data_IF_146422804605
#
_entry.id   IF_146422804605
#
_cell.length_a   1.000
_cell.length_b   1.000
_cell.length_c   1.000
_cell.angle_alpha   90.00
_cell.angle_beta   90.00
_cell.angle_gamma   90.00
#
_symmetry.space_group_name_H-M   'P 1'
#
loop_
_entity.id
_entity.type
_entity.pdbx_description
1 polymer ?
#
# COMPACT_ATOMS: atom_id res chain seq x y z
N UNK A 1 -17.07 -13.30 12.32
CA UNK A 1 -17.52 -12.89 11.47
C UNK A 1 -16.43 -12.72 9.77
N UNK A 2 -17.28 -13.07 8.76
CA UNK A 2 -16.73 -12.89 7.61
C UNK A 2 -16.38 -11.51 7.38
N UNK A 3 -15.00 -11.51 6.89
CA UNK A 3 -14.41 -10.21 6.19
C UNK A 3 -14.92 -9.70 4.92
N UNK A 4 -15.29 -8.90 4.85
CA UNK A 4 -16.16 -8.07 3.93
C UNK A 4 -15.05 -8.31 2.25
N UNK A 5 -15.58 -8.79 1.19
CA UNK A 5 -14.74 -9.13 0.32
C UNK A 5 -13.60 -7.93 -0.19
N UNK A 6 -13.12 -8.14 -0.72
CA UNK A 6 -11.95 -7.40 -0.92
C UNK A 6 -11.68 -7.21 -2.64
N UNK A 7 -11.61 -6.10 -3.46
CA UNK A 7 -11.18 -5.75 -4.59
C UNK A 7 -10.32 -4.66 -4.48
N UNK A 8 -9.52 -5.52 -5.50
CA UNK A 8 -7.98 -4.55 -6.15
C UNK A 8 -8.37 -4.53 -7.51
N UNK A 9 -7.99 -3.11 -7.85
CA UNK A 9 -8.02 -2.44 -9.40
C UNK A 9 -6.09 -2.71 -9.79
N UNK A 10 -6.22 -3.37 -10.91
CA UNK A 10 -4.89 -3.52 -11.24
C UNK A 10 -4.74 -2.10 -12.43
N UNK A 11 -5.97 -2.06 -13.09
CA UNK A 11 -5.86 -0.69 -14.01
C UNK A 11 -6.92 -0.30 -14.70
N UNK A 12 -7.64 0.76 -15.19
CA UNK A 12 -6.54 1.80 -15.59
C UNK A 12 -5.85 2.55 -14.42
N UNK A 13 -4.84 2.80 -14.86
CA UNK A 13 -4.02 4.27 -13.61
C UNK A 13 -4.58 5.38 -14.46
N UNK A 14 -4.50 6.64 -13.50
CA UNK A 14 -5.41 7.66 -13.68
C UNK A 14 -4.47 8.37 -14.60
N UNK A 15 -3.07 8.02 -15.05
CA UNK A 15 -2.39 8.95 -15.97
C UNK A 15 -2.70 8.62 -17.39
N UNK A 16 -3.11 6.78 -17.45
CA UNK A 16 -3.58 6.37 -18.50
C UNK A 16 -5.15 6.38 -19.25
N UNK A 17 -5.66 7.20 -18.30
CA UNK A 17 -7.20 7.54 -18.08
C UNK A 17 -7.43 8.31 -18.85
N UNK A 18 -8.58 8.16 -20.33
CA UNK A 18 -9.33 9.41 -21.18
C UNK A 18 -10.19 9.65 -20.72
N UNK A 19 -10.75 11.02 -19.98
CA UNK A 19 -12.73 11.00 -20.11
C UNK A 19 -13.64 10.85 -21.30
N UNK A 20 -14.05 10.74 -21.21
CA UNK A 20 -14.95 11.08 -22.67
C UNK A 20 -14.60 9.55 -23.72
N UNK A 21 -13.53 8.34 -23.61
CA UNK A 21 -12.96 7.57 -24.31
C UNK A 21 -13.56 5.75 -23.37
N UNK A 22 -13.33 5.05 -24.00
CA UNK A 22 -13.44 3.78 -23.69
C UNK A 22 -12.30 3.61 -23.12
N UNK A 23 -11.94 2.71 -21.89
CA UNK A 23 -10.86 1.83 -20.95
C UNK A 23 -11.54 0.39 -20.54
N UNK A 24 -10.33 0.00 -20.35
CA UNK A 24 -10.70 -1.86 -20.18
C UNK A 24 -10.19 -1.39 -18.23
N UNK A 25 -11.01 -2.03 -17.19
CA UNK A 25 -10.74 -1.72 -16.28
C UNK A 25 -10.77 -3.42 -15.80
N UNK A 26 -9.61 -3.75 -15.21
CA UNK A 26 -9.41 -4.91 -14.90
C UNK A 26 -8.59 -4.95 -13.27
N UNK A 27 -8.61 -6.13 -12.78
CA UNK A 27 -8.05 -5.98 -11.18
C UNK A 27 -8.31 -7.39 -10.86
N UNK A 28 -8.59 -8.33 -9.37
CA UNK A 28 -8.88 -8.83 -8.59
C UNK A 28 -9.78 -8.77 -7.41
N UNK A 29 -10.87 -9.54 -7.45
CA UNK A 29 -11.67 -9.78 -6.48
C UNK A 29 -11.44 -10.90 -5.56
N UNK A 30 -11.24 -10.83 -4.24
CA UNK A 30 -10.94 -12.06 -3.00
C UNK A 30 -11.85 -12.00 -1.61
N UNK A 31 -12.94 -13.00 -1.59
CA UNK A 31 -14.05 -13.32 -0.81
C UNK A 31 -13.37 -14.13 -0.20
N UNK A 32 -13.20 -14.09 1.25
CA UNK A 32 -13.02 -15.10 2.51
C UNK A 32 -14.50 -15.69 3.22
N UNK A 33 -14.79 -17.00 2.84
CA UNK A 33 -15.60 -17.30 3.19
C UNK A 33 -16.91 -18.08 1.94
N UNK A 34 -17.99 -18.78 2.39
CA UNK A 34 -18.59 -19.38 1.44
C UNK A 34 -19.39 -19.02 0.81
N UNK A 35 -19.21 -17.23 0.93
CA UNK A 35 -20.24 -16.01 0.05
C UNK A 35 -19.26 -15.58 -1.45
N UNK A 36 -18.82 -16.41 -2.40
CA UNK A 36 -17.94 -15.77 -3.48
C UNK A 36 -18.58 -14.70 -3.85
N UNK A 37 -17.60 -13.81 -4.93
CA UNK A 37 -18.00 -12.76 -5.69
C UNK A 37 -18.52 -13.54 -7.09
N UNK A 38 -19.72 -13.06 -6.85
CA UNK A 38 -20.29 -13.75 -8.68
C UNK A 38 -19.99 -12.52 -9.64
N UNK A 39 -20.52 -11.05 -9.22
CA UNK A 39 -20.26 -10.07 -10.10
C UNK A 39 -19.67 -9.09 -9.48
N UNK A 40 -19.00 -8.13 -10.34
CA UNK A 40 -18.24 -6.80 -10.57
C UNK A 40 -19.12 -5.87 -11.38
N UNK A 41 -20.02 -4.67 -10.52
CA UNK A 41 -20.93 -4.11 -11.32
C UNK A 41 -19.95 -2.73 -11.00
N UNK A 42 -20.38 -1.96 -12.02
CA UNK A 42 -19.37 -0.33 -12.20
C UNK A 42 -20.83 0.66 -12.52
N UNK A 43 -20.87 1.50 -11.67
CA UNK A 43 -21.99 2.50 -11.87
C UNK A 43 -21.48 4.24 -12.39
N UNK A 44 -22.09 4.80 -12.80
CA UNK A 44 -21.94 5.85 -13.21
C UNK A 44 -22.77 7.07 -12.81
N UNK A 45 -22.76 8.01 -11.95
CA UNK A 45 -24.14 8.80 -11.67
C UNK A 45 -25.55 8.24 -11.11
N UNK A 46 -25.11 6.51 -10.44
CA UNK A 46 -26.51 5.68 -10.09
C UNK A 46 -26.37 4.84 -11.37
N UNK A 47 -25.97 5.25 -12.81
CA UNK A 47 -26.93 4.05 -13.81
C UNK A 47 -25.28 2.83 -13.84
N UNK A 48 -25.91 1.74 -14.28
CA UNK A 48 -24.81 0.74 -14.24
C UNK A 48 -23.88 0.76 -15.98
N UNK A 49 -23.20 1.09 -16.24
CA UNK A 49 -22.47 1.34 -16.63
C UNK A 49 -21.48 -0.20 -17.93
N UNK A 50 -21.06 -0.94 -16.63
CA UNK A 50 -20.98 -2.99 -17.09
C UNK A 50 -20.65 -3.69 -15.77
N UNK A 51 -20.98 -4.19 -16.43
CA UNK A 51 -20.79 -5.66 -15.09
C UNK A 51 -19.57 -6.65 -15.58
N UNK A 52 -19.11 -7.31 -14.97
CA UNK A 52 -18.06 -8.51 -15.08
C UNK A 52 -18.50 -9.51 -14.26
N UNK A 53 -17.64 -10.72 -14.56
CA UNK A 53 -17.82 -12.08 -13.86
C UNK A 53 -16.47 -12.14 -13.60
N UNK A 54 -16.32 -12.43 -12.62
CA UNK A 54 -14.71 -12.61 -12.06
C UNK A 54 -14.44 -14.26 -12.02
N UNK A 55 -13.67 -14.38 -13.34
CA UNK A 55 -13.51 -15.62 -13.97
C UNK A 55 -12.23 -16.28 -14.27
N UNK A 56 -11.22 -15.26 -14.14
CA UNK A 56 -9.99 -15.43 -14.29
C UNK A 56 -9.65 -15.95 -13.15
N UNK A 57 -7.97 -16.44 -13.27
CA UNK A 57 -6.87 -16.92 -12.52
C UNK A 57 -6.20 -16.16 -12.02
N UNK A 58 -6.24 -16.48 -10.71
CA UNK A 58 -4.97 -15.17 -10.02
C UNK A 58 -3.56 -15.70 -9.38
N UNK A 59 -2.82 -16.87 -10.07
CA UNK A 59 -1.62 -16.85 -10.16
C UNK A 59 -0.82 -16.16 -9.09
N UNK A 60 -0.88 -14.74 -8.93
CA UNK A 60 -0.24 -13.92 -8.48
C UNK A 60 -0.44 -14.15 -7.07
N UNK A 61 -1.99 -14.44 -6.65
CA UNK A 61 -2.54 -15.06 -4.90
C UNK A 61 -1.69 -16.27 -4.49
N UNK A 62 -1.19 -17.21 -5.29
CA UNK A 62 -0.87 -18.38 -4.83
C UNK A 62 -0.02 -18.76 -3.83
N UNK A 63 0.45 -17.74 -3.17
CA UNK A 63 0.46 -17.39 -1.52
C UNK A 63 -0.10 -17.23 -0.61
N UNK A 64 -1.42 -17.25 -1.27
CA UNK A 64 -2.78 -16.48 -0.24
C UNK A 64 -3.77 -18.10 0.26
N UNK A 65 -3.58 -18.63 0.90
CA UNK A 65 -4.54 -20.00 1.50
C UNK A 65 -5.58 -19.78 0.99
N UNK A 66 -6.20 -20.55 0.16
CA UNK A 66 -7.82 -20.24 -0.58
C UNK A 66 -8.90 -21.32 0.41
N UNK A 67 -8.17 -22.01 1.17
CA UNK A 67 -9.07 -23.29 1.38
C UNK A 67 -10.67 -22.17 2.07
N UNK A 68 -11.80 -22.60 1.50
CA UNK A 68 -12.88 -21.72 1.70
C UNK A 68 -13.32 -20.09 1.84
N UNK A 69 -11.93 -19.98 0.56
CA UNK A 69 -11.90 -18.70 -0.01
C UNK A 69 -11.97 -18.99 -1.56
N UNK A 70 -12.45 -17.07 -1.79
CA UNK A 70 -12.34 -17.15 -3.51
C UNK A 70 -11.91 -16.04 -4.16
N UNK A 71 -10.86 -16.75 -4.78
CA UNK A 71 -10.23 -15.53 -5.62
C UNK A 71 -10.40 -15.21 -7.56
N UNK A 72 -10.59 -14.59 -8.09
CA UNK A 72 -10.49 -14.34 -9.29
C UNK A 72 -10.29 -12.72 -9.88
N UNK A 73 -9.97 -13.23 -10.83
CA UNK A 73 -9.95 -11.82 -11.74
C UNK A 73 -10.66 -11.49 -12.33
N UNK A 74 -10.96 -9.90 -12.46
CA UNK A 74 -12.48 -9.73 -13.50
C UNK A 74 -11.34 -8.90 -14.79
N UNK A 75 -11.98 -8.36 -15.73
CA UNK A 75 -11.91 -7.18 -16.67
C UNK A 75 -13.01 -6.89 -17.20
N UNK A 76 -13.15 -5.58 -17.58
CA UNK A 76 -14.38 -4.92 -18.08
C UNK A 76 -14.31 -3.91 -18.86
N UNK A 77 -14.77 -3.15 -20.24
CA UNK A 77 -14.60 -2.45 -21.05
C UNK A 77 -15.57 -0.85 -20.85
N UNK A 78 -15.48 -0.32 -19.97
CA UNK A 78 -16.11 0.42 -19.53
C UNK A 78 -16.05 2.37 -20.63
N UNK A 79 -16.98 2.99 -20.87
CA UNK A 79 -17.42 4.17 -21.42
C UNK A 79 -16.86 4.94 -19.70
N UNK A 80 -15.56 5.70 -19.88
CA UNK A 80 -14.85 6.66 -18.88
C UNK A 80 -16.12 7.93 -18.93
N UNK A 81 -16.58 8.65 -18.10
CA UNK A 81 -17.42 9.59 -18.29
C UNK A 81 -16.77 10.63 -17.99
N UNK A 82 -17.23 12.03 -18.14
CA UNK A 82 -16.50 12.93 -17.65
C UNK A 82 -17.41 13.78 -16.58
N UNK A 83 -16.34 14.31 -15.66
CA UNK A 83 -16.80 14.79 -14.40
C UNK A 83 -17.57 14.35 -13.44
N UNK A 84 -17.25 12.77 -13.72
CA UNK A 84 -18.11 11.69 -13.10
C UNK A 84 -17.26 10.83 -11.97
N UNK A 85 -17.35 10.04 -11.03
CA UNK A 85 -16.87 9.11 -10.06
C UNK A 85 -17.77 7.35 -10.92
N UNK A 86 -16.80 6.78 -11.21
CA UNK A 86 -17.02 5.14 -11.35
C UNK A 86 -17.14 4.38 -10.25
N UNK A 87 -18.30 3.87 -9.50
CA UNK A 87 -18.30 3.03 -8.09
C UNK A 87 -18.43 2.11 -8.62
N UNK A 88 -17.64 1.17 -8.11
CA UNK A 88 -17.61 -0.58 -8.25
C UNK A 88 -18.45 -1.03 -7.01
N UNK A 89 -19.06 -2.16 -7.29
CA UNK A 89 -19.87 -3.10 -6.39
C UNK A 89 -19.27 -4.34 -6.94
N UNK A 90 -19.43 -5.30 -5.34
CA UNK A 90 -19.34 -6.57 -6.06
C UNK A 90 -20.77 -6.97 -5.01
N UNK A 91 -21.18 -8.04 -6.43
CA UNK A 91 -22.62 -8.71 -6.12
C UNK A 91 -21.82 -9.83 -5.66
N UNK A 92 -22.19 -11.15 -4.23
CA UNK A 92 -22.26 -12.47 -3.77
C UNK A 92 -22.60 -13.12 -4.33
N UNK A 93 -23.14 -14.41 -4.28
CA UNK A 93 -23.85 -15.72 -4.52
C UNK A 93 -24.92 -15.44 -4.17
N UNK A 94 -24.89 -14.60 -2.35
CA UNK A 94 -26.51 -14.91 -1.88
C UNK A 94 -27.40 -13.60 -2.54
N UNK A 95 -26.59 -12.94 -3.54
CA UNK A 95 -27.33 -11.91 -3.90
C UNK A 95 -27.33 -10.25 -3.49
N UNK A 96 -26.26 -11.04 -1.77
CA UNK A 96 -25.75 -9.07 -1.57
C UNK A 96 -25.21 -8.39 -2.35
N UNK A 97 -25.12 -7.01 -1.92
CA UNK A 97 -24.23 -6.36 -3.17
C UNK A 97 -23.38 -5.24 -1.97
N UNK A 98 -22.37 -5.47 -2.20
CA UNK A 98 -21.25 -4.26 -1.11
C UNK A 98 -20.58 -3.51 -2.07
N UNK A 99 -20.52 -2.41 -1.09
CA UNK A 99 -19.07 -1.22 -2.20
C UNK A 99 -18.08 -1.78 -1.97
N UNK A 100 -17.38 -1.78 -3.05
CA UNK A 100 -15.97 -1.70 -3.42
C UNK A 100 -14.82 -1.00 -3.89
N UNK A 101 -15.01 -0.12 -4.46
CA UNK A 101 -13.85 0.88 -4.44
C UNK A 101 -14.64 2.10 -5.44
N UNK A 102 -14.07 3.60 -5.43
CA UNK A 102 -14.69 4.52 -5.51
C UNK A 102 -13.24 4.78 -6.93
N UNK A 103 -13.55 4.78 -8.00
CA UNK A 103 -12.60 5.51 -9.32
C UNK A 103 -12.92 6.74 -9.53
N UNK A 104 -11.85 8.19 -9.40
CA UNK A 104 -12.23 9.68 -9.36
C UNK A 104 -12.00 9.82 -10.48
N UNK A 105 -12.64 10.03 -11.46
CA UNK A 105 -12.55 10.77 -12.52
C UNK A 105 -12.17 11.93 -12.62
N UNK A 106 -13.27 12.47 -12.23
CA UNK A 106 -12.79 14.23 -11.46
C UNK A 106 -11.61 14.59 -11.29
N UNK A 107 -10.41 13.73 -10.56
CA UNK A 107 -9.43 13.63 -10.36
C UNK A 107 -8.03 14.01 -11.42
N UNK A 108 -8.45 12.47 -12.16
CA UNK A 108 -7.94 12.13 -13.38
C UNK A 108 -8.11 13.64 -14.19
N UNK A 109 -8.93 14.11 -14.60
CA UNK A 109 -9.21 15.08 -15.13
C UNK A 109 -8.63 16.39 -15.06
N UNK A 110 -8.81 16.95 -13.55
CA UNK A 110 -7.90 18.24 -13.09
C UNK A 110 -6.26 18.00 -13.42
N UNK A 111 -5.60 16.61 -12.58
CA UNK A 111 -4.22 16.71 -12.72
C UNK A 111 -3.75 15.60 -13.97
N UNK A 112 -4.78 15.66 -14.90
CA UNK A 112 -3.98 15.47 -16.09
C UNK A 112 -2.85 15.21 -16.66
N UNK A 113 -2.07 16.91 -16.53
CA UNK A 113 -1.16 17.61 -16.62
C UNK A 113 0.20 17.21 -15.92
N UNK A 114 -0.36 16.71 -14.52
CA UNK A 114 0.53 16.68 -13.69
C UNK A 114 1.19 15.41 -13.64
N UNK A 115 -0.49 14.34 -14.02
CA UNK A 115 -0.21 12.98 -13.62
C UNK A 115 0.62 12.85 -15.32
N UNK A 116 0.69 13.22 -16.66
CA UNK A 116 1.39 12.67 -17.29
C UNK A 116 2.82 13.57 -16.96
N UNK A 117 3.16 14.29 -16.60
CA UNK A 117 4.67 14.71 -16.64
C UNK A 117 5.22 13.75 -15.34
N UNK A 118 4.50 13.18 -14.44
CA UNK A 118 5.02 12.54 -13.06
C UNK A 118 5.61 11.05 -13.70
N UNK A 119 4.80 10.64 -14.44
CA UNK A 119 4.67 9.36 -15.58
C UNK A 119 5.52 9.33 -16.13
N UNK A 120 5.83 10.15 -17.12
CA UNK A 120 7.26 10.40 -18.14
C UNK A 120 8.30 10.59 -17.40
N UNK A 121 8.71 11.42 -15.71
CA UNK A 121 9.64 11.12 -14.77
C UNK A 121 10.16 9.82 -14.39
N UNK A 122 8.83 9.05 -13.85
CA UNK A 122 8.67 7.59 -13.68
C UNK A 122 9.46 7.22 -14.23
N UNK A 123 9.09 7.11 -15.63
CA UNK A 123 9.13 6.34 -16.64
C UNK A 123 10.57 6.50 -17.52
N UNK A 124 10.75 7.18 -16.80
CA UNK A 124 12.92 7.58 -17.27
C UNK A 124 13.56 7.11 -16.47
N UNK A 125 13.04 6.38 -15.06
CA UNK A 125 14.02 6.10 -13.75
C UNK A 125 14.60 4.63 -14.36
N UNK A 126 15.38 4.06 -13.68
CA UNK A 126 15.66 2.81 -14.11
C UNK A 126 14.73 1.86 -13.10
N UNK A 127 14.54 0.52 -13.48
CA UNK A 127 13.35 -0.37 -12.48
C UNK A 127 14.28 -1.73 -12.56
N UNK A 128 14.26 -2.14 -11.28
CA UNK A 128 15.05 -3.57 -10.69
C UNK A 128 14.89 -4.44 -11.95
N UNK A 129 15.30 -5.87 -11.91
CA UNK A 129 14.96 -6.86 -12.59
C UNK A 129 13.94 -7.22 -11.65
N UNK A 130 13.59 -8.81 -12.28
CA UNK A 130 12.47 -9.52 -12.13
C UNK A 130 12.67 -10.27 -10.50
N UNK A 131 13.75 -10.30 -10.38
CA UNK A 131 14.67 -11.43 -9.15
C UNK A 131 14.21 -10.35 -8.51
N UNK A 132 14.85 -8.86 -8.15
CA UNK A 132 15.50 -8.32 -7.14
C UNK A 132 13.68 -7.77 -7.00
N UNK A 133 12.48 -7.23 -8.03
CA UNK A 133 10.93 -6.92 -7.56
C UNK A 133 10.80 -8.39 -6.66
N UNK A 134 10.91 -9.31 -7.00
CA UNK A 134 10.14 -10.56 -6.27
C UNK A 134 10.50 -10.51 -4.65
N UNK A 135 11.92 -9.93 -4.61
CA UNK A 135 12.56 -9.77 -3.50
C UNK A 135 11.74 -9.01 -2.71
N UNK A 136 11.49 -7.73 -3.03
CA UNK A 136 10.60 -6.48 -2.79
C UNK A 136 9.18 -6.86 -2.52
N UNK A 137 8.49 -7.58 -3.68
CA UNK A 137 6.70 -7.66 -3.63
C UNK A 137 6.59 -8.91 -3.66
N UNK A 138 7.21 -10.16 -3.56
CA UNK A 138 6.66 -11.15 -3.11
C UNK A 138 6.39 -11.54 -4.54
N UNK A 139 6.30 -10.65 -5.82
CA UNK A 139 6.25 -11.25 -7.33
C UNK A 139 7.10 -10.59 -8.32
N UNK A 140 7.69 -11.37 -8.84
CA UNK A 140 8.51 -10.52 -10.46
C UNK A 140 8.08 -9.87 -11.42
N UNK A 141 7.26 -9.17 -11.30
CA UNK A 141 6.25 -8.62 -12.19
C UNK A 141 6.94 -7.18 -12.32
N UNK A 142 8.07 -6.48 -13.30
CA UNK A 142 8.44 -5.29 -13.65
C UNK A 142 7.76 -4.51 -13.82
N UNK A 143 7.04 -4.97 -15.07
CA UNK A 143 5.17 -3.61 -15.39
C UNK A 143 4.25 -3.23 -13.95
N UNK A 144 4.06 -3.92 -13.62
CA UNK A 144 3.31 -3.93 -12.46
C UNK A 144 3.96 -2.92 -10.91
N UNK A 145 5.70 -3.57 -11.02
CA UNK A 145 6.35 -2.41 -10.23
C UNK A 145 6.61 -0.98 -10.53
N UNK A 146 6.52 -0.68 -11.68
CA UNK A 146 6.82 0.43 -12.57
C UNK A 146 5.40 1.79 -12.30
N UNK A 147 4.27 0.66 -12.20
CA UNK A 147 3.33 1.30 -12.54
C UNK A 147 2.61 1.48 -10.99
N UNK A 148 3.58 0.86 -9.96
CA UNK A 148 2.99 1.32 -8.22
C UNK A 148 4.13 2.09 -8.14
N UNK A 149 4.91 2.69 -8.94
CA UNK A 149 5.58 3.69 -8.28
C UNK A 149 5.00 4.75 -8.46
N UNK A 150 4.19 5.58 -9.31
CA UNK A 150 3.38 6.35 -9.22
C UNK A 150 1.90 6.71 -8.84
N UNK A 151 1.49 5.21 -8.39
CA UNK A 151 0.00 5.34 -7.59
C UNK A 151 0.61 4.92 -6.14
N UNK A 152 1.57 4.22 -5.38
CA UNK A 152 2.36 4.29 -3.96
C UNK A 152 2.47 5.86 -3.66
N UNK A 153 2.84 6.67 -4.83
CA UNK A 153 3.53 8.05 -4.32
C UNK A 153 1.95 8.76 -4.21
N UNK A 154 0.20 8.80 -4.86
CA UNK A 154 -0.32 9.36 -5.24
C UNK A 154 -1.18 8.88 -3.71
N UNK A 155 -1.05 7.85 -3.42
CA UNK A 155 -1.74 7.25 -2.23
C UNK A 155 -1.07 7.93 -1.24
N UNK A 156 0.28 7.93 -0.73
CA UNK A 156 1.29 8.52 0.50
C UNK A 156 0.63 9.93 0.23
N UNK A 157 0.47 10.60 -0.79
CA UNK A 157 0.09 12.03 -0.61
C UNK A 157 -1.47 12.21 -0.62
N UNK A 158 -2.27 11.65 -0.60
CA UNK A 158 -3.94 11.14 0.04
C UNK A 158 -3.87 10.69 1.30
N UNK A 159 -3.20 10.11 2.01
CA UNK A 159 -3.19 9.71 3.22
C UNK A 159 -2.94 10.80 3.99
N UNK A 160 -1.91 11.45 3.51
CA UNK A 160 -0.91 12.80 4.79
C UNK A 160 -2.03 13.71 4.34
N UNK A 161 -2.65 13.98 3.38
CA UNK A 161 -3.55 15.00 3.20
C UNK A 161 -4.53 14.62 4.82
N UNK A 162 -5.34 13.40 4.52
CA UNK A 162 -6.11 13.17 5.18
C UNK A 162 -6.06 13.12 6.26
N UNK A 163 -4.80 13.17 6.57
CA UNK A 163 -3.96 12.68 7.89
C UNK A 163 -3.85 14.01 8.63
N UNK A 164 -4.00 15.35 7.72
CA UNK A 164 -3.79 16.52 8.09
C UNK A 164 -2.27 17.07 7.83
N UNK A 165 -1.85 16.91 6.78
CA UNK A 165 -0.33 16.94 6.61
C UNK A 165 -0.37 17.30 5.52
N UNK A 166 0.52 18.49 5.38
CA UNK A 166 0.42 18.95 3.64
C UNK A 166 1.63 18.29 2.45
N UNK A 167 1.88 17.54 2.06
CA UNK A 167 2.76 16.85 1.01
C UNK A 167 3.54 17.49 0.01
N UNK A 168 2.80 19.03 0.19
CA UNK A 168 4.12 20.29 -0.73
C UNK A 168 4.87 20.75 0.73
N UNK A 169 4.67 20.62 1.45
CA UNK A 169 5.41 20.77 2.45
C UNK A 169 6.74 20.08 2.62
N UNK A 170 6.69 18.75 2.86
CA UNK A 170 7.84 17.78 2.99
C UNK A 170 8.95 18.19 2.56
N UNK A 171 10.15 18.02 2.94
CA UNK A 171 11.31 18.12 2.00
C UNK A 171 12.57 17.30 2.52
N UNK A 172 11.85 16.89 3.62
CA UNK A 172 13.21 16.18 4.14
C UNK A 172 12.14 14.68 4.36
N UNK A 173 12.29 13.18 3.23
CA UNK A 173 12.17 11.92 3.44
C UNK A 173 12.72 10.66 4.29
N UNK A 174 12.86 9.96 4.62
CA UNK A 174 13.11 8.85 5.49
C UNK A 174 12.73 7.60 4.94
N UNK A 175 13.07 6.64 3.92
CA UNK A 175 11.55 5.01 3.81
C UNK A 175 12.89 4.17 4.56
N UNK A 176 12.34 3.62 5.68
CA UNK A 176 12.96 2.72 6.42
C UNK A 176 12.29 1.24 5.58
N UNK A 177 13.20 0.16 5.02
CA UNK A 177 12.88 -0.95 4.46
C UNK A 177 12.57 -0.46 2.90
N UNK A 178 13.09 0.55 2.34
CA UNK A 178 12.61 1.00 1.00
C UNK A 178 13.24 -0.12 -0.12
N UNK A 179 13.59 -0.99 0.13
CA UNK A 179 13.87 -2.03 -1.06
C UNK A 179 15.00 -1.62 -2.06
N UNK A 180 14.48 -1.46 -3.26
CA UNK A 180 15.01 -0.95 -4.16
C UNK A 180 14.80 0.62 -4.84
N UNK A 181 13.75 1.48 -3.65
CA UNK A 181 13.85 2.23 -3.54
C UNK A 181 12.36 3.41 -4.15
N UNK A 182 11.53 2.04 -4.49
CA UNK A 182 10.08 2.36 -5.07
C UNK A 182 9.24 3.56 -4.63
N UNK A 183 9.26 4.06 -3.79
CA UNK A 183 8.69 4.82 -2.46
C UNK A 183 9.37 6.23 -3.01
N UNK A 184 10.50 6.39 -2.73
CA UNK A 184 11.29 7.50 -3.16
C UNK A 184 11.38 7.90 -4.57
N UNK A 185 11.56 7.02 -5.37
CA UNK A 185 11.52 7.31 -6.56
C UNK A 185 10.25 7.77 -7.55
N UNK A 186 9.19 8.21 -6.75
CA UNK A 186 7.12 8.40 -6.95
C UNK A 186 8.04 10.17 -6.08
N UNK A 187 8.49 10.45 -5.00
CA UNK A 187 8.79 11.44 -4.10
C UNK A 187 9.96 12.49 -5.44
N UNK A 188 11.25 11.64 -5.67
CA UNK A 188 11.96 12.45 -6.25
C UNK A 188 11.37 12.84 -7.62
N UNK A 189 10.50 11.59 -8.20
CA UNK A 189 9.48 12.22 -9.63
C UNK A 189 8.84 13.86 -9.35
N UNK A 190 8.18 13.79 -8.16
CA UNK A 190 7.66 15.12 -7.88
C UNK A 190 8.31 16.12 -7.71
N UNK A 191 9.43 16.45 -6.97
CA UNK A 191 10.24 17.68 -6.47
C UNK A 191 11.72 16.77 -6.24
N UNK A 192 12.55 16.73 -7.44
CA UNK A 192 13.87 16.00 -7.12
C UNK A 192 14.54 17.03 -6.43
N UNK A 193 14.16 18.13 -5.80
CA UNK A 193 15.05 18.94 -4.80
C UNK A 193 14.55 18.65 -3.21
N UNK A 194 13.86 17.18 -3.10
CA UNK A 194 13.63 17.09 -1.85
C UNK A 194 15.14 16.17 -1.12
N UNK A 195 15.06 16.18 0.06
CA UNK A 195 16.17 15.26 0.43
C UNK A 195 15.53 14.09 0.77
N UNK A 196 16.24 13.08 -0.05
CA UNK A 196 15.53 11.86 -0.12
C UNK A 196 16.73 10.94 0.71
N UNK A 197 16.02 9.68 1.38
CA UNK A 197 16.90 9.07 2.38
C UNK A 197 16.66 7.45 2.42
N UNK A 198 16.66 6.67 1.40
CA UNK A 198 16.48 4.94 1.74
C UNK A 198 17.22 4.56 2.76
N UNK A 199 16.87 3.49 3.26
CA UNK A 199 17.65 2.12 4.13
C UNK A 199 17.19 0.96 4.23
N UNK A 200 17.72 -0.10 4.26
CA UNK A 200 17.09 -1.58 4.18
C UNK A 200 18.39 -2.09 4.70
N UNK A 201 17.96 -3.55 5.35
CA UNK A 201 18.82 -4.72 5.71
C UNK A 201 19.46 -5.01 4.44
N UNK A 202 19.05 -5.47 3.79
CA UNK A 202 19.03 -6.32 2.69
C UNK A 202 20.58 -5.33 1.83
N UNK A 203 21.63 -5.71 1.60
CA UNK A 203 22.54 -5.32 0.96
C UNK A 203 22.49 -5.48 -0.20
N UNK A 204 22.16 -6.02 -1.06
CA UNK A 204 21.81 -6.14 -2.75
C UNK A 204 20.94 -5.17 -3.34
N UNK A 205 19.89 -5.14 -2.53
CA UNK A 205 18.71 -3.87 -3.04
C UNK A 205 19.51 -2.92 -2.92
N UNK A 206 20.16 -2.26 -1.85
CA UNK A 206 21.07 -0.94 -1.53
C UNK A 206 21.80 -0.85 -2.49
N UNK A 207 22.53 -1.69 -2.83
CA UNK A 207 23.78 -1.75 -4.19
C UNK A 207 22.78 -1.64 -5.26
N UNK A 208 21.74 -1.83 -5.78
CA UNK A 208 21.31 -2.13 -6.87
C UNK A 208 20.72 -0.20 -6.96
N UNK A 209 20.10 0.13 -5.98
CA UNK A 209 19.50 1.73 -5.64
C UNK A 209 20.80 2.49 -5.70
N UNK A 210 21.93 2.17 -5.37
CA UNK A 210 23.23 3.18 -5.08
C UNK A 210 23.90 3.09 -6.76
N UNK A 211 23.45 1.89 -7.09
CA UNK A 211 24.11 2.13 -8.66
C UNK A 211 23.09 2.66 -9.67
N UNK A 212 21.84 2.48 -9.58
CA UNK A 212 20.80 3.18 -10.72
C UNK A 212 20.02 4.27 -10.04
N UNK A 213 19.91 4.33 -9.08
CA UNK A 213 19.43 5.79 -8.45
C UNK A 213 20.13 6.57 -8.05
N UNK A 214 21.32 6.42 -7.84
CA UNK A 214 22.17 7.67 -7.25
C UNK A 214 22.15 9.27 -6.84
N UNK A 215 21.06 9.84 -8.29
CA UNK A 215 20.75 11.21 -8.15
C UNK A 215 19.66 10.71 -7.52
N UNK A 216 18.18 9.87 -7.04
CA UNK A 216 17.33 9.99 -7.09
C UNK A 216 17.17 9.77 -5.28
N UNK A 217 18.20 9.55 -4.47
CA UNK A 217 18.27 9.34 -3.14
C UNK A 217 19.43 9.01 -2.48
N UNK A 218 19.93 9.18 -1.00
CA UNK A 218 20.80 8.80 -0.68
C UNK A 218 20.60 7.18 -0.22
N UNK A 219 21.57 6.23 -0.35
CA UNK A 219 21.00 4.67 -0.02
C UNK A 219 22.17 3.79 1.49
N UNK A 220 21.22 3.86 2.34
CA UNK A 220 22.03 2.95 3.20
C UNK A 220 21.71 1.71 3.91
N UNK A 221 22.16 0.91 4.38
CA UNK A 221 22.49 -0.54 4.86
C UNK A 221 22.12 0.19 6.09
N UNK A 222 21.21 -0.33 6.91
CA UNK A 222 20.64 -0.29 8.43
C UNK A 222 20.86 -2.20 8.63
N UNK A 223 21.10 -1.82 10.37
CA UNK A 223 20.61 -3.20 10.69
C UNK A 223 19.42 -3.65 11.25
N UNK A 224 18.86 -4.82 11.75
CA UNK A 224 17.35 -5.38 12.51
C UNK A 224 17.29 -4.46 13.30
N UNK A 225 18.36 -3.64 14.32
CA UNK A 225 17.92 -2.95 15.41
C UNK A 225 17.97 -1.74 14.85
N UNK A 226 17.21 -0.54 15.65
CA UNK A 226 17.58 1.04 15.70
C UNK A 226 19.11 1.25 16.58
N UNK A 227 19.65 2.55 16.74
CA UNK A 227 19.54 3.12 16.09
C UNK A 227 19.88 3.79 14.43
N UNK A 228 19.45 4.38 13.86
CA UNK A 228 19.97 4.81 12.75
C UNK A 228 21.24 6.13 13.45
N UNK A 229 22.11 6.09 12.38
CA UNK A 229 22.66 7.21 11.93
C UNK A 229 22.99 9.01 11.77
N UNK A 230 21.19 8.81 12.17
CA UNK A 230 20.71 10.33 11.66
C UNK A 230 20.42 10.97 13.04
N UNK A 231 20.69 12.49 13.29
CA UNK A 231 20.53 13.34 14.52
C UNK A 231 18.95 13.40 14.73
N UNK A 232 18.48 13.91 15.59
CA UNK A 232 17.09 13.81 16.26
C UNK A 232 16.47 14.83 15.39
N UNK A 233 15.14 14.79 14.89
CA UNK A 233 14.32 16.03 14.67
C UNK A 233 14.65 15.67 12.72
N UNK A 234 15.52 14.66 12.36
CA UNK A 234 16.26 15.11 10.87
C UNK A 234 15.41 15.17 9.51
N UNK A 235 13.97 14.56 9.80
CA UNK A 235 13.15 14.24 8.66
C UNK A 235 11.58 15.17 9.36
N UNK A 236 11.11 15.37 7.80
CA UNK A 236 9.43 15.72 7.85
C UNK A 236 9.12 14.19 7.71
N UNK A 237 9.17 13.30 6.82
CA UNK A 237 8.80 12.39 7.00
C UNK A 237 9.27 11.12 7.04
N UNK A 238 8.81 10.25 7.72
CA UNK A 238 9.69 8.71 8.07
C UNK A 238 8.29 7.56 7.35
N UNK A 239 9.02 7.32 6.75
CA UNK A 239 7.79 5.90 5.78
C UNK A 239 8.45 4.58 6.45
N UNK A 240 7.21 3.73 6.87
CA UNK A 240 7.72 2.28 6.65
C UNK A 240 6.88 1.74 6.28
N UNK A 241 7.07 1.30 4.77
CA UNK A 241 6.18 0.40 4.35
C UNK A 241 6.35 -1.39 4.26
N UNK A 242 5.23 -2.27 4.82
CA UNK A 242 5.29 -3.70 5.52
C UNK A 242 6.92 -3.82 5.81
N UNK A 243 7.19 -3.27 6.93
CA UNK A 243 8.87 -2.97 7.97
C UNK A 243 8.09 -3.89 9.02
N UNK A 244 7.29 -3.35 10.06
CA UNK A 244 7.27 -3.80 11.14
C UNK A 244 6.48 -4.73 11.57
N UNK A 245 5.65 -5.29 10.28
CA UNK A 245 4.59 -6.51 9.87
C UNK A 245 6.16 -7.69 9.79
N UNK A 246 7.32 -7.91 9.96
CA UNK A 246 8.52 -8.90 9.86
C UNK A 246 9.21 -8.63 11.36
N UNK A 247 8.86 -7.96 12.06
CA UNK A 247 9.43 -7.38 13.10
C UNK A 247 8.55 -8.23 14.46
N UNK A 248 9.53 -8.63 15.66
CA UNK A 248 9.11 -8.78 16.84
C UNK A 248 8.48 -7.71 17.21
N UNK A 249 7.48 -7.95 18.73
CA UNK A 249 7.02 -6.99 19.18
C UNK A 249 7.95 -6.05 20.07
N UNK A 250 8.77 -6.67 20.43
CA UNK A 250 10.14 -5.47 21.37
C UNK A 250 11.06 -4.75 20.46
N UNK A 251 10.77 -5.41 18.79
CA UNK A 251 12.17 -4.60 17.99
C UNK A 251 10.60 -3.49 17.11
N UNK A 252 9.65 -3.57 17.09
CA UNK A 252 8.52 -2.48 16.47
C UNK A 252 8.50 -1.44 17.90
N UNK A 253 8.37 -1.73 19.13
CA UNK A 253 8.39 -0.80 20.23
C UNK A 253 9.47 0.00 19.73
N UNK A 254 10.72 -0.67 19.73
CA UNK A 254 12.16 0.16 19.50
C UNK A 254 12.53 0.95 18.19
N UNK A 255 11.64 0.64 17.16
CA UNK A 255 11.47 1.06 15.81
C UNK A 255 10.89 2.23 16.08
N UNK A 256 9.34 2.02 16.65
CA UNK A 256 8.40 3.45 17.15
C UNK A 256 9.05 4.55 17.99
N UNK A 257 9.87 4.15 18.84
CA UNK A 257 10.68 5.31 19.67
C UNK A 257 11.60 5.75 18.80
N UNK A 258 12.74 5.40 17.61
CA UNK A 258 13.63 5.52 17.18
C UNK A 258 12.87 6.63 15.47
N UNK A 259 11.45 6.48 15.09
CA UNK A 259 10.78 6.97 14.31
C UNK A 259 10.38 8.76 14.94
N UNK A 260 10.04 8.13 16.12
CA UNK A 260 9.83 9.47 16.81
C UNK A 260 10.82 10.42 17.10
N UNK A 261 12.10 9.70 17.32
CA UNK A 261 13.42 10.68 17.24
C UNK A 261 13.48 11.16 16.17
N UNK A 262 13.34 10.11 14.88
CA UNK A 262 13.75 10.79 13.90
C UNK A 262 13.08 12.26 13.34
N UNK A 263 11.79 12.22 13.27
CA UNK A 263 11.01 13.18 13.01
C UNK A 263 10.88 14.66 13.68
N UNK A 264 11.07 15.65 12.78
CA UNK A 264 10.85 16.91 12.92
C UNK A 264 9.94 17.24 13.99
N UNK A 265 9.90 18.73 14.53
CA UNK A 265 8.84 19.05 15.33
C UNK A 265 7.75 19.16 14.15
N UNK A 266 6.63 18.55 14.60
CA UNK A 266 5.48 18.84 13.81
C UNK A 266 5.24 17.88 12.57
N UNK A 267 6.41 17.00 12.44
CA UNK A 267 6.91 15.99 11.53
C UNK A 267 5.49 14.96 11.25
N UNK A 268 5.77 13.64 10.27
CA UNK A 268 4.98 12.80 10.37
C UNK A 268 5.45 11.35 9.64
N UNK A 269 4.82 10.55 10.48
CA UNK A 269 5.25 8.67 9.67
C UNK A 269 3.96 8.39 9.46
N UNK A 270 4.51 7.59 7.92
CA UNK A 270 3.31 6.46 7.18
C UNK A 270 4.01 5.15 7.55
N UNK A 271 2.87 4.67 8.70
CA UNK A 271 2.91 3.00 8.75
C UNK A 271 2.29 2.40 8.56
N UNK A 272 3.02 1.28 7.84
CA UNK A 272 1.34 0.09 7.38
C UNK A 272 1.90 -1.15 8.41
N UNK A 273 0.34 -1.92 8.39
CA UNK A 273 0.36 -3.14 9.76
C UNK A 273 -0.13 -4.15 9.00
N UNK A 274 -0.09 -5.25 9.06
CA UNK A 274 -1.03 -6.63 8.79
C UNK A 274 -2.12 -6.40 9.95
N UNK A 275 -3.73 -5.92 9.45
CA UNK A 275 -5.10 -5.59 10.17
C UNK A 275 -5.54 -7.10 10.12
N UNK A 276 -6.63 -6.72 10.40
CA UNK A 276 -7.59 -7.25 11.02
C UNK A 276 -7.98 -8.69 9.05
N UNK A 277 -8.07 -7.70 7.93
CA UNK A 277 -8.24 -8.63 6.66
C UNK A 277 -6.90 -9.46 6.53
N UNK A 278 -5.75 -8.95 6.49
CA UNK A 278 -4.59 -9.87 6.90
C UNK A 278 -4.69 -11.56 7.65
N UNK A 279 -5.07 -10.87 9.09
CA UNK A 279 -5.19 -11.98 10.01
C UNK A 279 -6.04 -13.11 9.48
N UNK A 280 -7.45 -12.34 9.07
CA UNK A 280 -8.35 -13.44 8.57
C UNK A 280 -7.91 -14.41 6.97
N UNK A 281 -7.15 -13.52 6.23
CA UNK A 281 -6.66 -14.31 5.35
C UNK A 281 -5.60 -15.04 5.63
N UNK A 282 -4.21 -14.55 6.87
CA UNK A 282 -3.17 -15.37 6.65
C UNK A 282 -3.16 -16.35 7.89
N UNK A 283 -3.92 -15.41 9.03
CA UNK A 283 -3.91 -16.01 10.78
C UNK A 283 -4.38 -17.43 10.23
N UNK A 284 -3.81 -18.72 9.64
CA UNK A 284 -4.77 -20.07 10.01
C UNK A 284 -4.36 -21.20 11.53
N UNK A 285 -3.19 -20.46 11.97
CA UNK A 285 -3.03 -21.35 13.36
C UNK A 285 -3.94 -21.00 14.03
N UNK A 286 -4.40 -22.01 15.00
CA UNK A 286 -5.96 -21.55 15.75
C UNK A 286 -5.43 -20.56 16.81
N UNK A 287 -4.16 -21.43 17.48
CA UNK A 287 -3.49 -20.55 19.03
C UNK A 287 -3.06 -19.13 18.40
N UNK A 288 -2.35 -18.70 17.44
CA UNK A 288 -2.29 -17.47 17.00
C UNK A 288 -3.37 -16.77 16.64
N UNK A 289 -4.62 -17.49 15.90
CA UNK A 289 -5.88 -16.56 15.71
C UNK A 289 -6.33 -16.35 16.96
N UNK A 290 -6.31 -17.14 18.39
CA UNK A 290 -7.08 -17.43 19.66
C UNK A 290 -6.07 -15.66 20.25
N UNK A 291 -4.90 -15.57 20.38
CA UNK A 291 -4.09 -14.90 20.77
C UNK A 291 -4.76 -13.28 19.76
N UNK A 292 -4.82 -13.35 18.30
CA UNK A 292 -4.94 -12.45 18.34
C UNK A 292 -6.31 -11.74 18.46
N UNK A 293 -7.49 -12.70 18.29
CA UNK A 293 -8.59 -12.39 19.21
C UNK A 293 -8.80 -11.59 20.64
N UNK A 294 -7.94 -11.83 21.53
CA UNK A 294 -8.25 -11.89 22.85
C UNK A 294 -6.71 -10.55 23.50
N UNK A 295 -6.00 -10.97 22.46
CA UNK A 295 -5.00 -9.46 22.90
C UNK A 295 -4.99 -8.58 22.21
N UNK A 296 -5.49 -8.42 20.69
CA UNK A 296 -5.10 -7.48 20.06
C UNK A 296 -3.89 -8.06 18.78
N UNK A 297 -3.33 -9.13 19.27
CA UNK A 297 -1.94 -9.02 18.55
C UNK A 297 -1.64 -10.45 18.49
N UNK A 298 -0.88 -10.94 17.31
CA UNK A 298 -0.30 -12.11 16.96
C UNK A 298 0.85 -11.81 16.25
N UNK A 299 1.98 -13.37 15.93
CA UNK A 299 3.61 -13.17 15.52
C UNK A 299 3.10 -14.84 14.91
N UNK A 300 3.65 -14.49 13.70
CA UNK A 300 4.26 -16.73 13.16
C UNK A 300 5.66 -15.96 12.94
N UNK A 301 6.44 -16.84 13.53
CA UNK A 301 7.85 -16.74 13.04
C UNK A 301 8.03 -17.78 12.48
N UNK A 302 7.71 -18.01 11.28
CA UNK A 302 7.95 -18.55 10.14
C UNK A 302 9.67 -18.69 9.38
N UNK A 303 10.25 -18.01 10.01
CA UNK A 303 11.70 -17.38 9.86
C UNK A 303 12.37 -16.40 10.49
N UNK A 304 13.69 -16.04 10.15
CA UNK A 304 14.52 -15.20 11.01
C UNK A 304 13.22 -13.89 11.10
N UNK A 305 13.48 -12.99 12.41
CA UNK A 305 13.13 -11.39 11.68
C UNK A 305 13.44 -11.00 11.00
N UNK A 306 12.71 -9.83 10.52
CA UNK A 306 13.70 -8.57 9.41
C UNK A 306 13.02 -9.79 7.94
N UNK A 307 12.87 -10.84 8.05
CA UNK A 307 12.64 -11.86 6.71
C UNK A 307 10.99 -11.61 6.28
N UNK A 308 10.98 -11.56 5.22
CA UNK A 308 9.12 -12.02 4.70
C UNK A 308 8.48 -13.18 5.26
N UNK A 309 9.04 -14.20 5.61
CA UNK A 309 8.45 -15.35 6.44
C UNK A 309 8.11 -14.84 7.84
N UNK A 310 9.02 -14.06 8.53
CA UNK A 310 8.16 -13.36 9.79
C UNK A 310 7.18 -12.89 9.69
N UNK A 311 6.02 -12.97 10.89
CA UNK A 311 4.80 -12.04 10.12
C UNK A 311 4.37 -11.91 11.49
N UNK A 312 3.18 -10.63 12.02
CA UNK A 312 2.85 -10.13 12.76
C UNK A 312 1.67 -9.05 12.32
N UNK A 313 0.52 -9.49 13.32
CA UNK A 313 -0.50 -9.21 13.00
C UNK A 313 -1.53 -8.08 14.42
N UNK A 314 -2.19 -6.88 14.00
CA UNK A 314 -2.57 -6.07 14.71
C UNK A 314 -4.00 -5.84 14.42
N UNK A 315 -4.46 -5.82 16.18
CA UNK A 315 -5.55 -4.97 15.18
C UNK A 315 -5.11 -3.39 15.60
N UNK A 316 -6.45 -2.96 15.46
CA UNK A 316 -6.72 -0.70 15.72
C UNK A 316 -6.08 -0.66 16.59
N UNK A 317 -7.08 -1.24 17.89
CA UNK A 317 -6.97 -0.86 19.14
C UNK A 317 -5.74 -1.54 20.01
N UNK A 318 -4.70 -2.31 19.14
CA UNK A 318 -3.78 -2.71 19.78
C UNK A 318 -2.57 -1.69 18.70
N UNK A 319 -3.20 -1.52 17.50
CA UNK A 319 -1.56 -0.82 16.87
C UNK A 319 -1.80 0.85 17.04
N UNK A 320 -2.99 1.09 17.95
CA UNK A 320 -2.89 2.71 18.33
C UNK A 320 -2.30 2.86 19.88
N UNK A 321 -2.52 1.76 20.40
CA UNK A 321 -1.89 1.42 21.93
C UNK A 321 0.11 1.65 21.50
N UNK A 322 0.40 1.18 20.40
CA UNK A 322 1.66 1.10 19.98
C UNK A 322 2.04 2.66 19.58
N UNK A 323 1.29 3.12 19.19
CA UNK A 323 1.92 4.76 18.69
C UNK A 323 1.13 5.75 19.77
N UNK A 324 0.71 5.03 21.16
CA UNK A 324 -0.11 6.47 22.29
C UNK A 324 1.30 7.53 22.07
N UNK A 325 2.17 7.81 21.96
CA UNK A 325 3.33 8.64 22.22
C UNK A 325 3.57 9.70 20.97
N UNK A 326 2.72 9.53 19.73
CA UNK A 326 2.41 10.44 18.77
C UNK A 326 1.22 11.20 19.39
N UNK A 327 1.65 12.65 19.12
CA UNK A 327 0.30 13.26 18.99
C UNK A 327 -1.44 13.23 18.14
N UNK A 328 -0.88 12.49 17.91
CA UNK A 328 -1.93 12.25 16.59
C UNK A 328 -2.15 11.00 15.69
N UNK A 329 -2.68 10.17 15.58
CA UNK A 329 -2.98 8.56 15.21
C UNK A 329 -3.79 8.52 14.19
N UNK A 330 -3.47 8.81 12.65
CA UNK A 330 -4.84 8.62 11.50
C UNK A 330 -4.92 7.05 11.01
N UNK A 331 -5.97 6.37 11.50
CA UNK A 331 -5.99 5.07 10.82
C UNK A 331 -6.63 5.40 9.49
N UNK A 332 -5.94 3.93 8.67
CA UNK A 332 -6.85 3.99 7.36
C UNK A 332 -7.15 2.76 6.88
N UNK A 333 -7.96 1.62 7.15
CA UNK A 333 -8.30 0.79 6.79
C UNK A 333 -7.57 0.26 5.00
N UNK A 334 -7.33 -0.90 5.31
CA UNK A 334 -6.34 -1.10 4.29
C UNK A 334 -5.66 0.56 2.81
N UNK A 335 -5.27 1.63 4.12
CA UNK A 335 -4.76 2.39 2.99
C UNK A 335 -6.06 3.06 1.93
N UNK A 336 -7.20 2.85 2.56
CA UNK A 336 -8.66 3.62 1.78
C UNK A 336 -8.80 4.69 2.96
N UNK A 337 -8.89 6.13 2.24
CA UNK A 337 -9.20 7.47 2.81
C UNK A 337 -10.17 7.76 1.58
N UNK A 338 -11.49 8.26 2.62
CA UNK A 338 -12.74 9.07 2.42
C UNK A 338 -13.86 8.15 1.54
N UNK A 339 -12.91 6.58 1.85
CA UNK A 339 -14.63 6.00 1.05
C UNK A 339 -13.53 5.50 -0.61
N UNK A 340 -12.44 6.04 -0.58
CA UNK A 340 -12.09 5.69 -2.15
C UNK A 340 -10.65 5.23 -1.86
N UNK A 341 -10.46 4.07 -2.44
CA UNK A 341 -9.48 3.20 -3.01
C UNK A 341 -8.81 3.90 -3.86
N UNK A 342 -7.26 4.04 -3.39
CA UNK A 342 -6.14 4.41 -4.17
C UNK A 342 -5.58 3.31 -5.59
N UNK A 343 -5.55 3.20 -6.83
CA UNK A 343 -5.29 2.40 -7.60
C UNK A 343 -4.69 1.39 -6.99
N UNK A 344 -2.97 1.97 -6.35
CA UNK A 344 -1.92 1.32 -5.73
C UNK A 344 -1.97 1.91 -4.06
N UNK A 345 -2.37 0.92 -3.07
CA UNK A 345 -2.18 1.41 -2.00
C UNK A 345 -0.59 1.32 -1.58
N UNK A 346 -0.02 1.82 -0.54
CA UNK A 346 1.36 1.81 -0.50
C UNK A 346 2.04 0.78 0.09
N UNK A 347 1.05 -0.34 1.03
CA UNK A 347 1.37 -1.68 0.84
C UNK A 347 -0.24 -2.53 0.36
N UNK A 348 -0.54 -3.52 -0.40
CA UNK A 348 -1.54 -4.13 -0.85
C UNK A 348 -2.53 -4.78 0.76
N UNK A 349 -3.38 -4.30 1.17
CA UNK A 349 -4.25 -5.00 2.11
C UNK A 349 -4.10 -4.46 3.36
N UNK A 350 -2.79 -3.73 3.70
CA UNK A 350 -2.04 -3.18 4.70
C UNK A 350 -2.85 -1.96 5.44
N UNK A 351 -3.57 -1.97 6.55
CA UNK A 351 -3.63 -0.96 7.42
C UNK A 351 -2.86 -0.11 7.39
N UNK A 352 -3.25 1.35 7.04
CA UNK A 352 -2.15 2.71 6.95
C UNK A 352 -2.28 3.37 8.34
N UNK A 353 -0.89 3.73 8.87
CA UNK A 353 -1.21 4.53 10.03
C UNK A 353 -0.56 6.28 9.70
N UNK A 354 -1.32 7.26 9.71
CA UNK A 354 -0.52 8.50 9.45
C UNK A 354 -0.17 9.25 10.80
N UNK A 355 0.97 9.00 11.43
CA UNK A 355 1.34 9.51 12.36
C UNK A 355 2.05 11.44 12.98
N UNK A 356 1.64 11.82 13.77
CA UNK A 356 2.28 12.91 13.79
C UNK A 356 2.85 13.36 15.16
N UNK A 357 4.26 14.29 15.20
CA UNK A 357 5.09 13.99 16.27
C UNK A 357 4.43 15.45 17.03
#
# INVERSE_FOLDING_TARGET
>A
MTSAPIFILDGPHYHAVRPGAAATFGGVTLAVGPDPVAEVVARAAGAVIGRARPDGATPELGWVPLEGSSACRFSMDLPVPRGTEIDFSLRLASGAEVPAFRYDVPFAEREAARLAALDARVGALPVPDSALVATTQGLGNVDAYRASILGSFLAMESILAAGGADAARVRSILDIGCGTGRLLAGWHADDPLRRLVGTDLNRDLIAWARTHLASVAAWEVNGLHPPLPHPDGAFDLVVLSSVLTHLSLDNQRAWIAEIRRLLAPGGHALVTLHGSVYADVLLREPAAAERFRSTGYAELAGAAEGANGYTSFHTEAFARSLFADFARVAFFPRGVTGGVAHEFPIASLQDVYALAR
#
